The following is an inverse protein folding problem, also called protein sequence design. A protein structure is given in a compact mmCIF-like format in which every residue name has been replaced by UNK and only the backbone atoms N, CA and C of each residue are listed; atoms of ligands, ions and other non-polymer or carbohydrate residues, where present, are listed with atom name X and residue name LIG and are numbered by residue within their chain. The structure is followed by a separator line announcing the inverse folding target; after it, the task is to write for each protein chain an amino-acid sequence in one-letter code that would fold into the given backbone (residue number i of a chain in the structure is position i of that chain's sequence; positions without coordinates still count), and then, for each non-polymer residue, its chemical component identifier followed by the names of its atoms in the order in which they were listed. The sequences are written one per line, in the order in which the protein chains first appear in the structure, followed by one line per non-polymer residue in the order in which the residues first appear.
data_IF_354270585844
#
_entry.id   IF_354270585844
#
_cell.length_a   1.000
_cell.length_b   1.000
_cell.length_c   1.000
_cell.angle_alpha   90.00
_cell.angle_beta   90.00
_cell.angle_gamma   90.00
#
_symmetry.space_group_name_H-M   'P 1'
#
loop_
_entity.id
_entity.type
_entity.pdbx_description
1 polymer ?
#
# COMPACT_ATOMS: atom_id res chain seq x y z
N UNK A 1 18.96 -6.33 -8.79
CA UNK A 1 17.27 -7.37 -9.35
C UNK A 1 17.01 -7.65 -8.17
N UNK A 2 17.26 -8.47 -7.20
CA UNK A 2 16.31 -9.27 -6.10
C UNK A 2 15.53 -8.10 -5.42
N UNK A 3 16.59 -6.78 -5.01
CA UNK A 3 16.02 -5.68 -4.16
C UNK A 3 14.71 -5.06 -4.51
N UNK A 4 14.43 -5.01 -5.98
CA UNK A 4 13.14 -4.80 -5.99
C UNK A 4 12.13 -5.69 -6.46
N UNK A 5 12.56 -6.85 -6.47
CA UNK A 5 11.34 -7.81 -6.51
C UNK A 5 10.59 -7.90 -5.04
N UNK A 6 11.47 -7.30 -4.06
CA UNK A 6 11.18 -7.40 -2.43
C UNK A 6 10.16 -6.46 -2.42
N UNK A 7 10.73 -5.20 -3.04
CA UNK A 7 9.81 -3.99 -2.71
C UNK A 7 8.48 -4.04 -3.10
N UNK A 8 8.25 -4.71 -4.63
CA UNK A 8 7.16 -4.57 -5.09
C UNK A 8 6.31 -5.93 -4.43
N UNK A 9 6.76 -7.33 -4.11
CA UNK A 9 5.86 -7.92 -3.33
C UNK A 9 5.99 -7.18 -1.50
N UNK A 10 6.63 -6.44 -1.41
CA UNK A 10 6.61 -5.60 0.02
C UNK A 10 4.90 -4.62 -0.21
N UNK A 11 5.23 -4.08 -0.95
CA UNK A 11 4.16 -2.66 -1.41
C UNK A 11 3.17 -3.85 -1.83
N UNK A 12 3.01 -4.70 -2.23
CA UNK A 12 1.79 -5.57 -2.43
C UNK A 12 0.96 -6.31 -1.26
N UNK A 13 1.66 -7.30 -0.53
CA UNK A 13 1.65 -7.55 0.90
C UNK A 13 0.77 -6.40 1.74
N UNK A 14 1.48 -5.29 1.90
CA UNK A 14 1.19 -4.34 2.94
C UNK A 14 0.04 -3.39 2.44
N UNK A 15 -0.24 -3.52 0.72
CA UNK A 15 -1.36 -3.18 0.76
C UNK A 15 -2.95 -4.42 0.42
N UNK A 16 -2.78 -5.24 0.41
CA UNK A 16 -3.23 -6.06 0.86
C UNK A 16 -3.55 -6.26 2.65
N UNK A 17 -2.93 -6.03 3.30
CA UNK A 17 -3.30 -6.34 4.86
C UNK A 17 -3.92 -4.67 4.80
N UNK A 18 -3.45 -3.85 4.30
CA UNK A 18 -4.53 -2.62 4.62
C UNK A 18 -5.78 -2.89 4.17
N UNK A 19 -5.98 -3.07 3.12
CA UNK A 19 -7.12 -3.69 2.84
C UNK A 19 -8.15 -4.64 3.15
N UNK A 20 -7.16 -5.14 3.69
CA UNK A 20 -8.19 -6.49 4.95
C UNK A 20 -8.40 -6.16 5.80
N UNK A 21 -7.83 -4.91 6.32
CA UNK A 21 -8.09 -4.17 7.57
C UNK A 21 -9.62 -3.41 7.65
N UNK A 22 -9.22 -2.89 6.42
CA UNK A 22 -10.27 -2.22 5.82
C UNK A 22 -11.45 -2.94 5.48
N UNK A 23 -11.70 -4.09 5.01
CA UNK A 23 -12.82 -5.07 4.89
C UNK A 23 -13.13 -5.60 5.94
N UNK A 24 -12.80 -5.75 6.93
CA UNK A 24 -12.78 -6.51 8.17
C UNK A 24 -13.58 -5.26 9.32
N UNK A 25 -13.48 -3.78 8.69
CA UNK A 25 -14.70 -2.96 9.86
C UNK A 25 -16.21 -3.43 9.68
N UNK A 26 -17.15 -3.67 8.95
CA UNK A 26 -18.21 -4.14 9.41
C UNK A 26 -18.24 -5.61 10.24
N UNK A 27 -17.40 -6.29 9.94
CA UNK A 27 -17.36 -7.62 10.50
C UNK A 27 -17.00 -7.28 12.04
N UNK A 28 -16.14 -6.65 12.43
CA UNK A 28 -15.68 -6.11 13.51
C UNK A 28 -16.73 -5.33 13.98
N UNK A 29 -17.25 -4.37 13.59
CA UNK A 29 -18.10 -3.38 13.85
C UNK A 29 -19.47 -4.06 14.93
N UNK A 30 -19.28 -5.01 14.20
CA UNK A 30 -20.67 -5.66 15.04
C UNK A 30 -20.46 -6.34 16.51
N UNK A 31 -18.81 -6.29 16.81
CA UNK A 31 -18.64 -6.61 18.21
C UNK A 31 -18.16 -5.74 19.21
N UNK A 32 -17.51 -5.16 18.53
CA UNK A 32 -17.11 -3.54 19.35
C UNK A 32 -16.92 -2.83 17.95
N UNK A 33 -17.54 -1.17 18.48
CA UNK A 33 -17.31 0.13 17.48
C UNK A 33 -16.26 1.09 17.61
N UNK A 34 -15.30 0.77 19.03
CA UNK A 34 -14.45 1.71 19.32
C UNK A 34 -13.05 0.32 18.35
N UNK A 35 -13.19 -0.61 18.19
CA UNK A 35 -11.78 -1.61 17.67
C UNK A 35 -12.00 -1.24 15.79
N UNK A 36 -13.01 -1.51 15.50
CA UNK A 36 -13.70 -1.20 14.19
C UNK A 36 -13.19 0.09 13.88
N UNK A 37 -13.03 1.39 13.82
CA UNK A 37 -12.88 2.45 14.11
C UNK A 37 -11.15 2.43 14.16
N UNK A 38 -10.37 2.12 14.96
CA UNK A 38 -8.90 1.60 15.25
C UNK A 38 -8.59 0.91 13.98
N UNK A 39 -9.20 -0.80 13.59
CA UNK A 39 -8.74 -0.96 12.28
C UNK A 39 -8.86 -0.37 11.13
N UNK A 40 -9.95 0.66 11.06
CA UNK A 40 -10.01 1.44 9.74
C UNK A 40 -9.04 2.85 9.67
N UNK A 41 -9.04 3.66 10.79
CA UNK A 41 -8.08 4.64 11.11
C UNK A 41 -6.58 3.89 10.57
N UNK A 42 -5.98 3.24 11.40
CA UNK A 42 -5.21 2.01 10.34
C UNK A 42 -5.06 1.64 9.38
N UNK A 43 -5.76 0.83 8.89
CA UNK A 43 -5.50 0.54 7.66
C UNK A 43 -5.92 2.01 6.32
N UNK A 44 -6.46 2.98 6.82
CA UNK A 44 -6.23 4.35 5.80
C UNK A 44 -4.67 4.83 6.15
N UNK A 45 -4.60 4.97 7.46
CA UNK A 45 -3.02 5.22 7.54
C UNK A 45 -1.76 4.74 6.55
N UNK A 46 -2.30 3.17 6.99
CA UNK A 46 -0.99 2.64 6.32
C UNK A 46 -1.00 2.77 4.84
N UNK A 47 -2.42 2.45 4.19
CA UNK A 47 -2.54 3.04 2.62
C UNK A 47 -1.79 4.24 2.19
N UNK A 48 -2.09 5.45 3.03
CA UNK A 48 -1.77 7.06 2.48
C UNK A 48 -0.54 6.88 2.86
N UNK A 49 0.60 6.24 3.74
CA UNK A 49 1.79 6.21 3.75
C UNK A 49 2.22 5.03 2.47
N UNK A 50 2.10 4.09 2.04
CA UNK A 50 2.10 3.56 1.01
C UNK A 50 2.15 4.24 0.04
N UNK A 51 0.90 4.65 -0.56
CA UNK A 51 0.57 5.84 -1.73
C UNK A 51 1.57 6.81 -1.40
N UNK A 52 2.32 7.82 -0.40
CA UNK A 52 3.04 8.85 -0.09
C UNK A 52 4.18 7.53 -0.52
N UNK A 53 4.62 6.56 0.09
CA UNK A 53 6.31 6.41 -0.42
C UNK A 53 5.98 5.60 -1.62
N UNK A 54 5.38 5.14 -2.37
CA UNK A 54 5.47 4.61 -3.75
C UNK A 54 5.13 5.50 -5.17
N UNK A 55 4.82 6.91 -4.38
CA UNK A 55 4.59 7.70 -5.57
C UNK A 55 5.33 9.06 -5.02
N UNK A 56 6.13 9.10 -3.96
CA UNK A 56 7.17 9.93 -2.90
C UNK A 56 8.31 10.19 -3.85
N UNK A 57 8.57 8.45 -4.37
CA UNK A 57 10.02 8.10 -4.40
C UNK A 57 10.28 8.23 -6.19
N UNK A 58 11.33 9.12 -7.08
CA UNK A 58 11.43 8.89 -8.25
C UNK A 58 11.90 7.74 -8.90
N UNK A 59 12.20 6.88 -7.92
CA UNK A 59 13.22 5.15 -8.27
C UNK A 59 11.57 4.37 -8.52
N UNK A 60 10.81 4.48 -7.85
CA UNK A 60 9.62 3.63 -8.33
C UNK A 60 8.52 4.12 -8.93
N UNK A 61 8.76 5.91 -9.49
CA UNK A 61 7.43 6.51 -10.23
C UNK A 61 7.85 5.83 -11.93
N UNK A 62 9.29 6.09 -12.39
CA UNK A 62 9.87 5.66 -13.40
C UNK A 62 9.36 4.43 -13.74
N UNK A 63 9.78 2.98 -12.86
CA UNK A 63 9.53 1.88 -12.70
C UNK A 63 7.98 1.46 -13.23
N UNK A 64 7.59 2.28 -12.16
CA UNK A 64 5.83 1.52 -12.57
C UNK A 64 5.26 2.18 -13.10
N UNK A 65 5.35 3.44 -13.88
CA UNK A 65 4.46 4.40 -15.14
C UNK A 65 5.24 3.59 -16.54
N UNK A 66 6.47 2.62 -16.19
CA UNK A 66 6.92 2.11 -17.53
C UNK A 66 7.83 3.32 -18.90
N UNK A 67 8.57 4.45 -18.07
CA UNK A 67 9.14 5.56 -18.17
C UNK A 67 10.56 5.19 -18.51
N UNK A 68 11.09 4.11 -18.81
CA UNK A 68 12.53 3.90 -18.19
C UNK A 68 12.79 3.10 -19.67
N UNK A 69 11.99 3.76 -20.94
CA UNK A 69 12.22 2.71 -22.21
C UNK A 69 12.46 4.13 -23.20
N UNK A 70 12.52 5.34 -23.37
CA UNK A 70 12.47 6.37 -23.83
C UNK A 70 13.85 7.24 -23.53
N UNK A 71 14.81 6.61 -23.10
CA UNK A 71 16.34 7.71 -23.19
C UNK A 71 17.54 7.03 -23.48
N UNK A 72 17.19 5.82 -24.19
CA UNK A 72 18.27 4.83 -25.13
C UNK A 72 18.90 5.41 -25.98
N UNK A 73 19.16 6.05 -26.76
CA UNK A 73 19.59 6.54 -28.11
C UNK A 73 21.02 7.07 -28.00
#
# INVERSE_FOLDING_TARGET
MWEFLVARITVLITLGIGTLLVVLFPLINKENRYFAWLSLTIGVFIITILLYWVLGDEGYRGQFLGLENINSY
#
